data_IF_685833793216
#
_entry.id   IF_685833793216
#
_cell.length_a   1.000
_cell.length_b   1.000
_cell.length_c   1.000
_cell.angle_alpha   90.00
_cell.angle_beta   90.00
_cell.angle_gamma   90.00
#
_symmetry.space_group_name_H-M   'P 1'
#
loop_
_entity.id
_entity.type
_entity.pdbx_description
1 polymer ?
#
# COMPACT_ATOMS: atom_id res chain seq x y z
N UNK A 1 -85.55 16.77 -12.12
CA UNK A 1 -84.28 17.61 -11.85
C UNK A 1 -83.43 17.09 -11.05
N UNK A 2 -82.55 16.52 -11.11
CA UNK A 2 -80.70 16.27 -10.38
C UNK A 2 -80.13 16.96 -10.27
N UNK A 3 -79.43 18.08 -9.51
CA UNK A 3 -78.08 18.74 -9.73
C UNK A 3 -77.28 18.32 -8.78
N UNK A 4 -76.20 17.58 -9.53
CA UNK A 4 -75.33 17.14 -8.95
C UNK A 4 -74.18 18.13 -8.04
N UNK A 5 -74.06 17.89 -7.33
CA UNK A 5 -73.19 18.98 -6.59
C UNK A 5 -71.76 18.86 -6.34
N UNK A 6 -70.82 19.25 -6.99
CA UNK A 6 -68.98 19.03 -7.45
C UNK A 6 -68.34 19.66 -6.24
N UNK A 7 -68.45 18.91 -5.23
CA UNK A 7 -67.21 19.26 -4.40
C UNK A 7 -65.51 19.35 -4.71
N UNK A 8 -65.07 20.72 -4.89
CA UNK A 8 -63.29 20.58 -5.32
C UNK A 8 -63.06 20.46 -4.17
N UNK A 9 -61.97 19.67 -3.60
CA UNK A 9 -60.73 19.54 -3.20
C UNK A 9 -59.47 20.38 -3.28
N UNK A 10 -58.89 21.51 -3.04
CA UNK A 10 -57.81 21.70 -3.05
C UNK A 10 -56.80 21.01 -2.57
N UNK A 11 -56.24 20.23 -2.92
CA UNK A 11 -55.24 19.90 -1.93
C UNK A 11 -53.89 20.48 -1.91
N UNK A 12 -53.57 21.78 -1.11
CA UNK A 12 -52.39 22.34 -0.98
C UNK A 12 -51.45 21.44 -0.68
N UNK A 13 -50.70 21.24 -1.54
CA UNK A 13 -48.68 20.44 -1.78
C UNK A 13 -47.96 21.39 -0.85
N UNK A 14 -47.79 21.75 1.04
CA UNK A 14 -47.19 22.28 1.53
C UNK A 14 -45.58 21.75 1.33
N UNK A 15 -44.82 22.26 0.27
CA UNK A 15 -43.79 22.01 0.18
C UNK A 15 -42.66 22.67 1.17
N UNK A 16 -42.72 21.61 2.37
CA UNK A 16 -41.39 21.39 3.02
C UNK A 16 -39.59 21.48 2.71
N UNK A 17 -39.74 22.62 2.50
CA UNK A 17 -37.84 22.56 2.05
C UNK A 17 -36.98 22.67 3.38
N UNK A 18 -36.69 21.47 3.83
CA UNK A 18 -35.81 21.05 4.61
C UNK A 18 -34.80 21.02 4.16
N UNK A 19 -33.89 22.56 4.95
CA UNK A 19 -32.50 22.65 4.20
C UNK A 19 -31.88 21.85 5.32
N UNK A 20 -31.31 20.73 4.60
CA UNK A 20 -30.27 19.80 5.95
C UNK A 20 -29.36 21.29 6.22
N UNK A 21 -29.06 21.65 7.36
CA UNK A 21 -27.86 22.25 7.82
C UNK A 21 -26.99 21.38 8.01
N UNK A 22 -26.37 20.90 7.43
CA UNK A 22 -24.79 19.72 7.72
C UNK A 22 -23.82 21.02 9.05
N UNK A 23 -24.07 20.46 10.10
CA UNK A 23 -23.01 20.81 10.92
C UNK A 23 -21.99 20.56 11.06
N UNK A 24 -21.45 21.98 10.67
CA UNK A 24 -20.26 22.03 10.03
C UNK A 24 -19.34 21.21 11.35
N UNK A 25 -18.30 19.92 10.99
CA UNK A 25 -17.92 19.02 12.14
C UNK A 25 -16.18 19.78 12.15
N UNK A 26 -15.88 18.96 13.26
CA UNK A 26 -14.61 19.53 14.15
C UNK A 26 -13.65 19.83 12.66
N UNK A 27 -13.86 18.49 11.98
CA UNK A 27 -12.82 18.86 10.73
C UNK A 27 -12.90 20.36 9.83
N UNK A 28 -13.98 20.95 9.87
CA UNK A 28 -14.61 21.84 8.60
C UNK A 28 -13.47 22.85 9.58
N UNK A 29 -13.32 22.97 10.80
CA UNK A 29 -12.46 24.02 11.45
C UNK A 29 -10.88 24.15 11.07
N UNK A 30 -10.79 23.00 10.96
CA UNK A 30 -8.72 22.59 10.81
C UNK A 30 -8.24 23.34 9.63
N UNK A 31 -6.57 23.28 9.30
CA UNK A 31 -5.93 23.62 8.10
C UNK A 31 -5.81 22.74 7.32
N UNK A 32 -6.14 23.00 5.86
CA UNK A 32 -6.06 21.84 4.63
C UNK A 32 -4.93 21.76 3.91
N UNK A 33 -4.31 20.84 4.19
CA UNK A 33 -3.05 20.66 3.39
C UNK A 33 -3.49 19.37 2.17
N UNK A 34 -2.88 19.70 1.15
CA UNK A 34 -2.69 19.03 0.07
C UNK A 34 -1.70 17.81 -0.08
N UNK A 35 -2.10 16.81 -0.22
CA UNK A 35 -0.75 15.82 -0.04
C UNK A 35 -1.02 15.33 -1.88
N UNK A 36 0.34 15.68 -2.07
CA UNK A 36 0.77 14.94 -3.64
C UNK A 36 1.21 13.32 -3.55
N UNK A 37 0.92 12.16 -4.03
CA UNK A 37 0.66 10.60 -3.79
C UNK A 37 1.75 10.62 -4.63
N UNK A 38 3.16 9.98 -4.80
CA UNK A 38 4.03 9.84 -5.53
C UNK A 38 4.42 8.15 -5.25
N UNK A 39 4.50 7.21 -6.79
CA UNK A 39 4.56 5.90 -6.91
C UNK A 39 5.56 5.45 -5.66
N UNK A 40 5.42 4.28 -5.32
CA UNK A 40 6.26 3.50 -4.80
C UNK A 40 7.37 3.42 -5.50
N UNK A 41 8.87 3.36 -4.81
CA UNK A 41 9.21 3.01 -3.72
C UNK A 41 9.13 4.32 -2.74
N UNK A 42 8.52 5.44 -3.62
CA UNK A 42 8.91 6.90 -3.40
C UNK A 42 7.67 6.79 -1.69
N UNK A 43 8.17 7.98 -0.91
CA UNK A 43 7.42 8.38 -0.07
C UNK A 43 7.00 9.44 0.14
N UNK A 44 5.26 10.67 0.21
CA UNK A 44 5.36 11.55 -0.04
C UNK A 44 6.01 12.10 1.36
N UNK A 45 6.58 14.01 1.06
CA UNK A 45 7.24 14.31 2.13
C UNK A 45 6.47 14.56 2.85
N UNK A 46 6.83 14.43 4.22
CA UNK A 46 6.70 14.49 5.90
C UNK A 46 7.19 14.79 6.97
N UNK A 47 6.56 14.77 7.91
CA UNK A 47 8.00 15.34 9.36
C UNK A 47 7.57 13.96 9.79
N UNK A 48 8.55 13.38 10.95
CA UNK A 48 8.21 12.29 11.56
C UNK A 48 7.36 12.81 13.18
N UNK A 49 7.61 14.05 13.24
CA UNK A 49 7.41 14.66 14.51
C UNK A 49 6.13 15.96 14.23
N UNK A 50 5.21 15.81 14.49
CA UNK A 50 4.07 16.68 13.82
C UNK A 50 3.82 18.34 14.26
N UNK A 51 4.50 18.98 12.90
CA UNK A 51 4.34 20.37 12.89
C UNK A 51 2.40 21.04 13.51
N UNK A 52 2.10 21.86 14.63
CA UNK A 52 1.82 21.92 15.03
C UNK A 52 -0.11 21.03 15.57
N UNK A 53 -1.20 21.50 15.29
CA UNK A 53 -2.37 20.58 15.87
C UNK A 53 -2.55 19.83 14.44
N UNK A 54 -3.67 19.09 14.68
CA UNK A 54 -4.72 18.16 13.37
C UNK A 54 -5.10 18.92 12.20
N UNK A 55 -5.15 18.08 11.12
CA UNK A 55 -5.36 18.93 9.72
C UNK A 55 -6.04 18.28 9.22
N UNK A 56 -6.62 18.44 7.81
CA UNK A 56 -7.73 18.05 6.85
C UNK A 56 -6.46 17.66 5.87
N UNK A 57 -5.98 16.16 5.06
CA UNK A 57 -5.03 16.07 4.44
C UNK A 57 -6.09 15.81 3.54
N UNK A 58 -6.12 16.08 2.18
CA UNK A 58 -6.53 15.92 0.90
C UNK A 58 -5.66 14.98 0.13
N UNK A 59 -6.42 14.12 -0.20
CA UNK A 59 -5.51 13.03 -0.99
C UNK A 59 -6.42 12.92 -2.56
N UNK A 60 -5.90 12.76 -3.83
CA UNK A 60 -6.86 12.00 -4.95
C UNK A 60 -6.33 11.05 -5.42
N UNK A 61 -7.18 9.88 -5.50
CA UNK A 61 -6.66 8.84 -6.44
C UNK A 61 -7.57 8.86 -7.62
N UNK A 62 -6.86 7.73 -8.93
CA UNK A 62 -7.37 8.14 -9.93
C UNK A 62 -7.41 6.37 -10.31
N UNK A 63 -8.79 5.61 -10.38
CA UNK A 63 -8.26 4.11 -11.04
C UNK A 63 -8.24 4.04 -12.06
N UNK A 64 -7.12 3.15 -12.49
CA UNK A 64 -6.70 2.73 -13.86
C UNK A 64 -7.08 1.07 -13.94
N UNK A 65 -7.61 0.93 -15.09
CA UNK A 65 -7.84 -0.72 -15.67
C UNK A 65 -6.29 -0.63 -16.70
N UNK A 66 -5.33 -0.88 -16.73
CA UNK A 66 -3.79 -1.28 -17.38
C UNK A 66 -3.80 -2.47 -17.74
N UNK A 67 -2.61 -3.17 -18.69
CA UNK A 67 -1.66 -4.22 -18.76
C UNK A 67 -0.04 -3.30 -18.52
N UNK A 68 0.51 -4.22 -17.13
CA UNK A 68 1.86 -3.68 -17.03
C UNK A 68 2.33 -5.08 -17.85
N UNK A 69 3.55 -5.00 -17.88
CA UNK A 69 4.79 -6.38 -17.66
C UNK A 69 5.36 -6.62 -16.54
N UNK A 70 5.05 -7.74 -16.23
CA UNK A 70 5.07 -8.50 -14.50
C UNK A 70 6.54 -9.03 -14.05
N UNK A 71 7.51 -9.28 -15.28
CA UNK A 71 8.57 -10.15 -15.08
C UNK A 71 9.26 -9.90 -16.67
N UNK A 72 10.77 -10.14 -16.07
CA UNK A 72 12.08 -9.98 -17.33
C UNK A 72 11.36 -10.88 -18.54
N UNK A 73 10.92 -11.72 -18.47
CA UNK A 73 10.23 -12.42 -19.48
C UNK A 73 8.93 -11.78 -20.43
N UNK A 74 8.66 -10.65 -20.23
CA UNK A 74 7.90 -9.90 -21.14
C UNK A 74 6.37 -10.31 -21.01
N UNK A 75 6.16 -11.12 -19.31
CA UNK A 75 4.87 -11.48 -19.53
C UNK A 75 3.53 -10.32 -19.15
N UNK A 76 3.08 -10.04 -20.06
CA UNK A 76 1.80 -9.32 -19.63
C UNK A 76 0.43 -9.72 -18.95
N UNK A 77 0.58 -8.43 -17.84
CA UNK A 77 -1.11 -8.72 -16.94
C UNK A 77 -1.88 -7.75 -16.83
N UNK A 78 -2.81 -7.90 -17.23
CA UNK A 78 -3.70 -6.35 -16.93
C UNK A 78 -4.07 -6.47 -15.36
N UNK A 79 -3.93 -5.56 -14.61
CA UNK A 79 -4.00 -4.78 -13.22
C UNK A 79 -5.18 -3.78 -13.49
N UNK A 80 -5.47 -4.08 -11.94
CA UNK A 80 -6.18 -2.62 -11.63
C UNK A 80 -5.58 -1.94 -11.06
N UNK A 81 -5.38 -0.65 -10.82
CA UNK A 81 -4.10 0.59 -10.41
C UNK A 81 -5.02 1.77 -9.75
N UNK A 82 -4.60 2.23 -8.30
CA UNK A 82 -4.60 3.30 -7.55
C UNK A 82 -3.41 4.20 -8.36
N UNK A 83 -3.84 5.57 -9.06
CA UNK A 83 -2.70 6.78 -9.68
C UNK A 83 -1.66 5.63 -10.40
N UNK A 84 -2.14 4.83 -10.98
CA UNK A 84 -1.54 4.13 -12.36
C UNK A 84 -0.34 3.24 -11.74
N UNK A 85 -0.24 3.29 -10.50
CA UNK A 85 0.99 2.48 -9.62
C UNK A 85 0.47 1.11 -9.25
N UNK A 86 1.18 0.12 -8.91
CA UNK A 86 1.20 -0.89 -8.12
C UNK A 86 2.36 -1.49 -7.71
N UNK A 87 1.90 -1.32 -6.02
CA UNK A 87 0.86 -0.70 -5.00
C UNK A 87 0.50 1.17 -5.62
N UNK A 88 -0.93 1.04 -4.85
CA UNK A 88 -0.94 2.21 -4.84
C UNK A 88 0.21 2.89 -4.35
N UNK A 89 -0.43 4.36 -3.91
CA UNK A 89 0.72 4.89 -3.54
C UNK A 89 0.33 5.42 -1.65
N UNK A 90 1.70 5.08 -1.32
CA UNK A 90 1.14 5.57 0.45
C UNK A 90 0.80 6.87 0.67
N UNK A 91 -0.28 6.83 1.66
CA UNK A 91 -0.55 7.95 2.23
C UNK A 91 -0.03 7.94 3.04
N UNK A 92 0.39 9.60 4.18
CA UNK A 92 1.30 9.83 5.51
C UNK A 92 0.46 11.19 5.63
N UNK A 93 0.05 10.48 7.38
CA UNK A 93 -0.66 11.82 8.01
C UNK A 93 -0.38 11.46 9.75
N UNK A 94 -0.77 11.98 10.40
CA UNK A 94 -0.41 11.94 12.02
C UNK A 94 -1.65 11.85 12.87
N UNK A 95 -1.69 11.12 13.90
CA UNK A 95 -2.75 11.15 14.83
C UNK A 95 -3.62 12.03 15.10
N UNK A 96 -5.02 12.02 14.93
CA UNK A 96 -5.46 13.16 14.99
C UNK A 96 -6.05 13.99 13.78
N UNK A 97 -5.27 13.60 12.51
CA UNK A 97 -5.60 13.88 11.45
C UNK A 97 -7.19 13.71 10.93
N UNK A 98 -7.23 14.33 9.52
CA UNK A 98 -8.32 13.70 9.00
C UNK A 98 -7.62 13.56 7.39
N UNK A 99 -7.85 12.29 7.24
CA UNK A 99 -7.55 12.20 5.88
C UNK A 99 -9.02 11.88 4.66
N UNK A 100 -9.03 12.96 3.82
CA UNK A 100 -10.31 13.62 2.86
C UNK A 100 -9.56 13.23 1.75
N UNK A 101 -10.22 11.59 1.05
CA UNK A 101 -9.97 10.98 -0.08
C UNK A 101 -10.95 11.83 -1.25
N UNK A 102 -10.32 11.87 -2.44
CA UNK A 102 -11.22 11.90 -3.68
C UNK A 102 -11.04 10.88 -4.09
N UNK A 103 -12.04 10.08 -4.84
CA UNK A 103 -11.80 8.85 -5.22
C UNK A 103 -12.38 8.58 -6.87
N UNK A 104 -11.81 8.85 -7.85
CA UNK A 104 -12.48 8.97 -9.08
C UNK A 104 -12.37 7.52 -10.13
N UNK A 105 -13.37 6.91 -10.29
CA UNK A 105 -13.43 5.86 -11.16
C UNK A 105 -13.70 6.71 -12.48
N UNK A 106 -12.65 6.88 -14.06
CA UNK A 106 -12.86 7.31 -14.74
C UNK A 106 -13.95 6.08 -15.57
N UNK A 107 -14.47 6.76 -16.81
CA UNK A 107 -15.55 6.58 -17.34
C UNK A 107 -15.13 5.36 -18.65
N UNK A 108 -13.47 5.64 -18.66
CA UNK A 108 -13.31 4.25 -19.61
C UNK A 108 -13.04 2.99 -19.09
N UNK A 109 -12.91 3.03 -17.66
CA UNK A 109 -12.76 1.88 -17.10
C UNK A 109 -14.21 0.80 -17.45
N UNK A 110 -14.27 -0.68 -16.75
CA UNK A 110 -15.16 -1.24 -17.17
C UNK A 110 -15.53 -1.86 -15.71
N UNK A 111 -15.17 -1.70 -14.62
CA UNK A 111 -15.41 -2.81 -13.36
C UNK A 111 -16.17 -1.37 -12.26
N UNK A 112 -16.71 -1.57 -10.95
CA UNK A 112 -17.01 -1.18 -9.99
C UNK A 112 -15.38 -0.88 -8.95
N UNK A 113 -15.53 0.08 -8.53
CA UNK A 113 -14.28 -0.49 -7.24
C UNK A 113 -15.09 1.04 -6.31
N UNK A 114 -14.06 0.21 -4.84
CA UNK A 114 -14.12 0.77 -3.80
C UNK A 114 -13.12 1.14 -3.17
N UNK A 115 -12.37 1.40 -2.38
CA UNK A 115 -11.38 1.32 -1.20
C UNK A 115 -12.02 1.23 0.39
N UNK A 116 -11.64 0.23 1.10
CA UNK A 116 -11.53 -0.38 2.18
C UNK A 116 -10.25 0.25 2.98
N UNK A 117 -10.37 1.12 3.94
CA UNK A 117 -8.94 1.40 4.81
C UNK A 117 -8.77 0.70 5.84
N UNK A 118 -7.72 -0.01 5.89
CA UNK A 118 -7.60 -0.84 7.22
C UNK A 118 -7.27 0.60 8.72
N UNK A 119 -7.14 1.33 8.38
CA UNK A 119 -6.80 2.65 9.02
C UNK A 119 -7.73 3.26 9.52
N UNK A 120 -9.20 3.32 8.95
CA UNK A 120 -10.03 3.78 9.34
C UNK A 120 -11.03 2.79 10.18
N UNK A 121 -11.64 3.70 11.02
CA UNK A 121 -12.48 3.39 11.92
C UNK A 121 -14.16 3.34 11.66
N UNK A 122 -14.53 2.77 11.08
CA UNK A 122 -15.80 2.16 10.42
C UNK A 122 -16.17 1.31 9.75
N UNK A 123 -17.49 0.74 9.57
CA UNK A 123 -17.86 -0.42 8.93
C UNK A 123 -17.10 -0.47 8.04
N UNK A 124 -16.67 -1.86 6.91
CA UNK A 124 -15.73 -2.04 6.25
C UNK A 124 -14.49 -1.11 5.38
N UNK A 125 -14.07 -0.40 6.74
CA UNK A 125 -12.87 0.83 6.19
C UNK A 125 -13.40 1.39 5.29
N UNK A 126 -14.87 1.99 5.24
CA UNK A 126 -15.31 2.92 4.02
C UNK A 126 -15.48 2.24 3.09
N UNK A 127 -15.53 1.12 2.36
CA UNK A 127 -15.63 0.87 1.15
C UNK A 127 -16.94 0.83 0.90
N UNK A 128 -17.75 0.32 1.54
CA UNK A 128 -18.97 0.29 1.11
C UNK A 128 -19.89 2.58 0.81
N UNK A 129 -18.96 2.66 1.47
CA UNK A 129 -19.32 4.63 1.25
C UNK A 129 -18.31 5.32 0.01
N UNK A 130 -17.94 4.71 -0.45
CA UNK A 130 -16.42 4.84 -1.68
C UNK A 130 -16.80 3.89 -2.66
N UNK A 131 -17.93 2.90 -2.63
CA UNK A 131 -18.55 2.49 -4.12
C UNK A 131 -18.65 2.89 -5.27
N UNK A 132 -18.06 2.75 -5.93
CA UNK A 132 -18.29 4.26 -7.64
C UNK A 132 -18.46 3.04 -8.89
N UNK A 133 -18.72 4.05 -9.84
CA UNK A 133 -18.99 3.27 -10.92
C UNK A 133 -18.53 3.85 -12.08
N UNK A 134 -18.08 3.19 -13.28
CA UNK A 134 -17.33 3.97 -14.15
C UNK A 134 -17.88 5.36 -14.46
N UNK A 135 -17.12 6.04 -14.32
CA UNK A 135 -17.50 7.65 -14.47
C UNK A 135 -18.06 8.59 -13.54
N UNK A 136 -17.89 7.76 -12.16
CA UNK A 136 -18.24 8.33 -10.87
C UNK A 136 -17.12 8.76 -10.02
N UNK A 137 -17.39 9.53 -9.36
CA UNK A 137 -16.06 9.97 -8.23
C UNK A 137 -16.73 10.43 -6.67
N UNK A 138 -15.88 10.05 -5.57
CA UNK A 138 -16.77 10.07 -3.90
C UNK A 138 -15.50 10.64 -3.35
N UNK A 139 -16.08 11.38 -2.33
CA UNK A 139 -15.20 12.29 -1.36
C UNK A 139 -15.65 11.00 -0.19
N UNK A 140 -14.74 10.73 0.44
CA UNK A 140 -14.70 10.18 1.82
C UNK A 140 -13.87 11.04 2.59
N UNK A 141 -14.29 11.07 3.91
CA UNK A 141 -13.13 11.97 5.38
C UNK A 141 -13.37 11.15 5.87
N UNK A 142 -12.36 10.98 6.61
CA UNK A 142 -12.07 9.95 7.93
C UNK A 142 -10.67 10.64 8.72
N UNK A 143 -11.33 10.02 9.99
CA UNK A 143 -10.04 10.89 11.28
C UNK A 143 -8.99 9.75 11.36
N UNK A 144 -8.26 9.93 11.49
CA UNK A 144 -6.95 8.86 11.92
C UNK A 144 -6.60 8.81 13.68
N UNK A 145 -6.85 7.58 14.28
CA UNK A 145 -7.01 7.74 15.42
C UNK A 145 -6.06 6.61 16.17
N UNK A 146 -5.35 5.79 15.28
CA UNK A 146 -4.72 5.03 15.84
C UNK A 146 -3.51 5.19 15.02
N UNK A 147 -1.80 4.67 15.83
CA UNK A 147 -0.48 5.21 14.80
C UNK A 147 -0.16 3.98 14.29
N UNK A 148 0.51 3.78 13.27
CA UNK A 148 0.71 2.53 12.62
C UNK A 148 1.06 2.91 11.51
N UNK A 149 1.01 1.91 10.17
CA UNK A 149 0.89 1.22 8.90
C UNK A 149 0.20 0.75 9.05
N UNK A 150 -0.68 0.70 7.83
CA UNK A 150 -2.24 -0.29 7.11
C UNK A 150 -2.06 -0.58 5.77
N UNK A 151 -2.13 -1.28 5.73
CA UNK A 151 -2.98 -1.31 4.13
C UNK A 151 -4.40 -0.76 3.88
N UNK A 152 -4.64 -0.65 2.69
CA UNK A 152 -6.11 0.05 1.86
C UNK A 152 -6.24 -1.04 0.70
N UNK A 153 -7.28 -1.11 0.38
CA UNK A 153 -7.62 -2.20 -1.20
C UNK A 153 -8.73 -1.99 -1.36
N UNK A 154 -9.06 -2.45 -2.92
CA UNK A 154 -10.26 -2.49 -3.23
C UNK A 154 -11.39 -3.54 -2.62
N UNK A 155 -12.29 -3.98 -2.56
CA UNK A 155 -13.10 -4.65 -1.84
C UNK A 155 -14.44 -4.30 -2.36
N UNK A 156 -14.91 -4.96 -3.91
CA UNK A 156 -16.35 -4.32 -4.32
C UNK A 156 -17.55 -5.39 -3.65
N UNK A 157 -17.13 -6.61 -3.16
CA UNK A 157 -17.76 -7.62 -2.62
C UNK A 157 -17.68 -9.49 -3.09
N UNK A 158 -17.69 -10.37 -2.34
CA UNK A 158 -17.60 -11.59 -2.41
C UNK A 158 -16.12 -11.86 -3.05
N UNK A 159 -16.16 -12.64 -3.94
CA UNK A 159 -15.24 -13.24 -5.18
C UNK A 159 -13.99 -12.12 -5.55
N UNK A 160 -14.62 -10.55 -5.96
CA UNK A 160 -14.70 -9.66 -6.56
C UNK A 160 -13.33 -9.03 -5.73
N UNK A 161 -13.80 -9.09 -4.17
CA UNK A 161 -12.63 -8.75 -3.42
C UNK A 161 -11.15 -8.80 -3.26
N UNK A 162 -10.84 -10.65 -3.46
CA UNK A 162 -9.53 -11.45 -3.51
C UNK A 162 -8.91 -10.51 -4.90
N UNK A 163 -9.74 -10.71 -5.87
CA UNK A 163 -9.85 -11.09 -7.09
C UNK A 163 -8.81 -9.58 -7.66
N UNK A 164 -9.69 -8.50 -7.33
CA UNK A 164 -8.95 -6.60 -7.37
C UNK A 164 -7.77 -6.78 -6.68
N UNK A 165 -8.19 -7.45 -5.35
CA UNK A 165 -6.31 -7.39 -4.62
C UNK A 165 -5.24 -7.94 -5.28
N UNK A 166 -5.45 -9.38 -5.75
CA UNK A 166 -4.28 -9.93 -6.92
C UNK A 166 -4.38 -9.04 -8.23
N UNK A 167 -4.77 -8.17 -8.94
CA UNK A 167 -4.93 -7.12 -10.12
C UNK A 167 -4.13 -6.72 -9.28
N UNK A 168 -3.78 -5.46 -8.38
CA UNK A 168 -2.78 -4.68 -8.16
C UNK A 168 -3.80 -3.68 -7.33
N UNK A 169 -5.04 -4.08 -6.69
CA UNK A 169 -5.15 -2.67 -6.23
C UNK A 169 -5.48 -2.53 -4.96
N UNK A 170 -4.04 -2.20 -4.32
CA UNK A 170 -4.10 -2.41 -2.89
C UNK A 170 -2.54 -1.01 -2.59
N UNK A 171 -2.82 -0.78 -1.16
CA UNK A 171 -1.67 0.18 -0.69
C UNK A 171 -1.24 0.07 0.68
N UNK A 172 -0.99 1.65 0.96
CA UNK A 172 -0.55 1.22 2.33
C UNK A 172 -0.76 2.87 2.90
N UNK A 173 -1.41 2.87 4.17
CA UNK A 173 -1.72 4.27 4.81
C UNK A 173 -0.16 4.54 6.14
N UNK A 174 0.48 5.27 6.48
CA UNK A 174 1.03 5.48 7.59
C UNK A 174 0.31 6.49 8.26
N UNK A 175 0.35 6.36 9.98
CA UNK A 175 -0.21 7.63 10.33
C UNK A 175 0.93 7.83 11.77
N UNK A 176 1.67 8.41 11.74
CA UNK A 176 2.88 8.76 13.05
C UNK A 176 1.88 9.08 14.50
N UNK A 177 3.08 8.77 15.21
CA UNK A 177 2.29 9.72 16.62
C UNK A 177 2.58 10.89 15.89
N UNK A 178 1.91 12.03 16.60
CA UNK A 178 2.27 13.13 16.74
C UNK A 178 3.94 14.03 17.47
N UNK A 179 3.95 13.30 18.65
CA UNK A 179 5.87 13.41 19.17
C UNK A 179 6.27 12.52 18.44
N UNK A 180 6.10 11.81 17.37
CA UNK A 180 7.35 10.81 16.78
C UNK A 180 7.24 9.14 17.20
N UNK A 181 8.28 8.87 16.36
CA UNK A 181 8.31 6.95 17.04
C UNK A 181 9.40 7.22 18.24
N UNK A 182 9.05 6.58 18.95
CA UNK A 182 9.93 6.00 20.22
C UNK A 182 10.37 4.54 20.25
N UNK A 183 11.66 4.18 21.18
CA UNK A 183 11.81 2.78 21.50
C UNK A 183 11.21 2.76 23.03
N UNK A 184 11.43 1.34 23.34
CA UNK A 184 11.08 0.65 24.37
C UNK A 184 10.88 1.84 26.16
N UNK A 185 12.27 2.44 26.11
CA UNK A 185 13.02 3.81 26.82
C UNK A 185 12.50 5.30 26.64
N UNK A 186 11.13 5.25 25.52
CA UNK A 186 10.60 6.14 25.28
C UNK A 186 12.05 7.52 24.65
N UNK A 187 12.87 6.88 24.26
CA UNK A 187 13.56 7.72 23.21
C UNK A 187 13.04 7.95 22.17
N UNK A 188 13.58 9.16 21.12
CA UNK A 188 13.23 8.96 19.79
C UNK A 188 13.75 8.69 19.22
N UNK A 189 12.99 7.96 18.14
CA UNK A 189 13.61 7.60 16.83
C UNK A 189 13.29 7.82 15.72
N UNK A 190 14.11 8.63 15.29
CA UNK A 190 14.02 9.05 13.94
C UNK A 190 15.22 8.48 12.45
N UNK A 191 14.32 8.72 11.38
CA UNK A 191 15.01 8.28 10.04
C UNK A 191 15.43 9.47 9.32
N UNK A 192 16.27 9.49 8.49
CA UNK A 192 16.65 10.52 7.16
C UNK A 192 15.96 10.58 5.85
N UNK A 193 15.36 8.93 5.04
CA UNK A 193 14.65 8.08 4.88
C UNK A 193 13.92 7.65 4.86
N UNK A 194 12.58 7.48 3.93
CA UNK A 194 12.03 6.09 3.86
C UNK A 194 11.74 5.43 2.49
N UNK A 195 11.22 4.33 2.28
CA UNK A 195 10.87 3.30 1.14
C UNK A 195 9.80 2.38 1.45
N UNK A 196 8.89 3.06 0.63
CA UNK A 196 7.73 1.48 0.63
C UNK A 196 7.56 1.17 -0.49
N UNK A 197 7.62 -0.58 0.40
CA UNK A 197 7.72 -1.41 -1.06
C UNK A 197 6.14 -2.18 -0.82
N UNK A 198 5.48 -2.29 -1.79
CA UNK A 198 4.29 -3.65 -1.86
C UNK A 198 4.52 -4.67 -2.62
N UNK A 199 4.69 -5.53 -1.74
CA UNK A 199 4.74 -7.06 -2.26
C UNK A 199 3.18 -7.40 -2.97
N UNK A 200 3.04 -8.24 -4.12
CA UNK A 200 1.94 -7.96 -4.83
C UNK A 200 2.32 -9.80 -5.48
N UNK A 201 0.82 -10.50 -4.75
CA UNK A 201 1.22 -12.02 -5.63
C UNK A 201 0.36 -11.60 -6.60
N UNK A 202 0.69 -12.27 -7.85
CA UNK A 202 -0.38 -12.75 -9.06
C UNK A 202 0.06 -14.19 -9.28
N UNK A 203 -1.10 -14.22 -9.82
CA UNK A 203 -2.32 -15.70 -10.45
C UNK A 203 -2.60 -15.64 -11.77
N UNK A 204 -1.43 -16.29 -12.56
CA UNK A 204 -1.70 -16.10 -13.86
C UNK A 204 -2.63 -17.82 -14.55
N UNK A 205 -3.18 -17.36 -15.16
CA UNK A 205 -3.34 -19.32 -15.56
C UNK A 205 -2.72 -19.22 -17.20
N UNK A 206 -2.24 -20.70 -17.15
CA UNK A 206 -1.37 -20.56 -17.94
C UNK A 206 -2.53 -21.60 -19.62
N UNK A 207 -2.24 -21.42 -20.61
CA UNK A 207 -2.73 -22.57 -21.80
C UNK A 207 -2.32 -23.48 -21.77
N UNK A 208 -2.51 -24.61 -22.80
CA UNK A 208 -2.17 -25.79 -22.70
C UNK A 208 -1.03 -25.99 -23.09
N UNK A 209 -0.57 -24.93 -23.55
CA UNK A 209 1.27 -24.63 -24.12
C UNK A 209 2.21 -24.61 -22.78
N UNK A 210 1.70 -24.15 -21.82
CA UNK A 210 2.35 -23.85 -20.74
C UNK A 210 2.52 -22.17 -20.50
N UNK A 211 2.11 -21.33 -21.73
CA UNK A 211 2.36 -20.21 -21.85
C UNK A 211 1.00 -19.32 -21.14
N UNK A 212 1.43 -18.37 -20.46
CA UNK A 212 0.44 -17.33 -19.36
C UNK A 212 -0.33 -16.86 -20.35
N UNK A 213 -1.67 -16.86 -20.16
CA UNK A 213 -2.95 -16.25 -20.82
C UNK A 213 -2.61 -15.00 -20.95
N UNK A 214 -3.20 -14.32 -21.32
CA UNK A 214 -3.13 -13.27 -22.28
C UNK A 214 -4.94 -12.60 -22.25
N UNK A 215 -5.32 -11.51 -21.61
CA UNK A 215 -6.58 -11.43 -21.99
C UNK A 215 -6.83 -9.88 -22.86
N UNK A 216 -7.94 -10.06 -23.87
CA UNK A 216 -8.22 -8.37 -24.50
C UNK A 216 -9.14 -7.80 -23.01
N UNK A 217 -9.98 -8.38 -22.67
CA UNK A 217 -11.01 -7.58 -22.23
C UNK A 217 -10.87 -7.84 -20.56
N UNK A 218 -10.99 -6.53 -19.55
CA UNK A 218 -10.68 -6.86 -18.18
C UNK A 218 -11.15 -8.29 -17.47
N UNK A 219 -12.34 -8.28 -17.77
CA UNK A 219 -12.91 -9.45 -17.14
C UNK A 219 -12.78 -10.74 -17.53
N UNK A 220 -12.36 -10.79 -18.76
CA UNK A 220 -12.25 -12.37 -19.49
C UNK A 220 -11.56 -13.35 -19.05
N UNK A 221 -10.51 -13.19 -18.10
CA UNK A 221 -9.83 -13.96 -17.00
C UNK A 221 -10.38 -14.19 -15.83
N UNK A 222 -11.20 -13.63 -15.10
CA UNK A 222 -11.86 -13.94 -13.97
C UNK A 222 -12.27 -15.17 -13.67
N UNK A 223 -12.77 -15.99 -14.25
CA UNK A 223 -12.85 -17.49 -13.92
C UNK A 223 -11.31 -17.96 -13.60
N UNK A 224 -10.94 -18.15 -15.35
CA UNK A 224 -9.10 -18.37 -14.61
C UNK A 224 -8.34 -18.27 -13.75
N UNK A 225 -8.33 -16.65 -13.62
CA UNK A 225 -7.32 -16.39 -12.58
C UNK A 225 -7.85 -16.87 -11.49
N UNK A 226 -9.58 -16.95 -10.64
CA UNK A 226 -10.04 -17.35 -9.86
C UNK A 226 -9.35 -19.28 -9.54
N UNK A 227 -9.53 -20.03 -10.73
CA UNK A 227 -8.98 -21.20 -10.17
C UNK A 227 -7.45 -21.31 -10.17
N UNK A 228 -6.63 -20.48 -10.34
CA UNK A 228 -5.29 -20.56 -9.90
C UNK A 228 -5.03 -19.64 -8.61
N UNK A 229 -5.93 -18.51 -8.31
CA UNK A 229 -6.06 -18.56 -6.59
C UNK A 229 -6.71 -19.66 -6.24
N UNK A 230 -7.35 -20.14 -6.06
CA UNK A 230 -8.06 -21.58 -5.62
C UNK A 230 -6.79 -22.38 -5.17
N UNK A 231 -5.34 -22.54 -5.79
CA UNK A 231 -4.66 -23.30 -5.70
C UNK A 231 -3.59 -22.81 -4.45
N UNK A 232 -3.64 -21.35 -3.61
CA UNK A 232 -3.18 -20.37 -2.98
C UNK A 232 -1.92 -20.10 -3.53
N UNK A 233 -0.91 -20.73 -4.43
CA UNK A 233 0.62 -20.95 -5.27
C UNK A 233 -0.14 -19.37 -6.07
N UNK A 234 1.00 -18.66 -5.34
CA UNK A 234 1.14 -17.39 -7.27
C UNK A 234 2.03 -17.51 -7.83
N UNK A 235 1.92 -17.35 -9.02
CA UNK A 235 2.63 -17.25 -9.88
C UNK A 235 3.86 -16.67 -10.19
N UNK A 236 3.57 -15.33 -9.98
CA UNK A 236 4.67 -14.00 -9.03
C UNK A 236 4.59 -14.09 -8.09
N UNK A 237 5.18 -13.15 -7.52
CA UNK A 237 5.69 -12.59 -5.97
C UNK A 237 7.02 -11.63 -6.18
N UNK A 238 6.25 -10.83 -6.53
CA UNK A 238 6.96 -9.45 -7.16
C UNK A 238 6.91 -7.57 -6.24
N UNK A 239 7.49 -7.21 -5.83
CA UNK A 239 7.96 -6.03 -5.12
C UNK A 239 7.45 -5.08 -6.09
N UNK A 240 6.85 -4.05 -5.91
CA UNK A 240 6.70 -2.83 -6.63
C UNK A 240 5.57 -3.45 -8.38
N UNK A 241 5.34 -4.35 -8.39
CA UNK A 241 4.16 -4.66 -9.58
C UNK A 241 5.21 -4.99 -10.54
N UNK A 242 6.35 -5.52 -10.46
CA UNK A 242 7.25 -6.18 -11.28
C UNK A 242 8.50 -6.74 -10.95
N UNK A 243 8.90 -7.95 -11.39
CA UNK A 243 10.30 -8.37 -11.04
C UNK A 243 11.39 -7.82 -11.42
N UNK A 244 12.71 -6.86 -10.57
CA UNK A 244 13.17 -6.47 -11.28
C UNK A 244 12.98 -4.73 -11.18
N UNK A 245 11.71 -4.18 -10.32
CA UNK A 245 11.07 -3.21 -10.26
C UNK A 245 12.33 -2.10 -9.43
N UNK A 246 13.06 -2.83 -8.23
CA UNK A 246 13.80 -2.26 -7.71
C UNK A 246 14.96 -2.59 -7.49
N UNK A 247 15.50 -3.14 -8.84
CA UNK A 247 17.13 -4.06 -8.84
C UNK A 247 17.66 -2.69 -10.16
N UNK A 248 19.22 -3.11 -10.08
CA UNK A 248 20.27 -2.65 -11.23
C UNK A 248 19.77 -1.16 -11.08
N UNK A 249 19.74 -0.06 -12.24
CA UNK A 249 19.21 0.99 -11.71
C UNK A 249 18.16 1.63 -11.37
N UNK A 250 17.00 0.56 -11.37
CA UNK A 250 16.32 1.11 -10.30
C UNK A 250 16.28 0.99 -8.75
N UNK A 251 17.74 0.06 -8.45
CA UNK A 251 17.78 -0.01 -6.88
C UNK A 251 17.85 1.13 -6.05
N UNK A 252 17.35 0.69 -4.53
CA UNK A 252 17.01 1.99 -4.03
C UNK A 252 18.44 2.75 -3.46
N UNK A 253 18.78 3.45 -2.91
CA UNK A 253 20.09 3.87 -2.76
C UNK A 253 20.18 4.28 -0.89
N UNK A 254 21.39 4.01 -0.42
CA UNK A 254 21.87 4.98 0.73
C UNK A 254 22.92 5.32 0.80
N UNK A 255 23.89 5.98 1.89
CA UNK A 255 25.30 6.20 2.39
C UNK A 255 25.08 5.55 3.62
N UNK A 256 26.66 4.50 3.74
CA UNK A 256 26.90 4.74 4.69
C UNK A 256 26.59 5.90 6.32
N UNK A 257 25.62 5.71 7.55
CA UNK A 257 25.16 6.35 8.83
C UNK A 257 23.99 7.12 8.23
N UNK A 258 23.38 7.04 7.38
CA UNK A 258 21.85 6.83 7.12
C UNK A 258 21.16 5.73 7.79
N UNK A 259 20.19 6.25 8.41
CA UNK A 259 18.99 5.69 8.56
C UNK A 259 18.11 5.14 7.88
N UNK A 260 17.29 4.55 7.42
CA UNK A 260 15.89 4.68 6.46
C UNK A 260 15.29 3.50 7.27
N UNK A 261 13.82 3.81 6.76
CA UNK A 261 12.66 3.28 7.05
C UNK A 261 12.22 2.37 6.00
N UNK A 262 11.91 1.23 6.63
CA UNK A 262 11.30 0.77 4.94
C UNK A 262 9.89 0.24 5.96
N UNK A 263 9.00 0.38 4.78
CA UNK A 263 7.21 0.38 4.73
C UNK A 263 6.99 -0.95 3.90
N UNK A 264 6.77 -1.84 4.48
CA UNK A 264 6.24 -3.15 3.79
C UNK A 264 4.87 -3.62 3.93
N UNK A 265 4.28 -3.66 2.81
CA UNK A 265 2.63 -4.02 2.39
C UNK A 265 2.53 -5.03 2.15
N UNK A 266 1.53 -5.63 2.38
CA UNK A 266 1.37 -7.53 1.64
C UNK A 266 -0.16 -7.55 1.82
N UNK A 267 -1.12 -7.14 0.91
CA UNK A 267 -2.61 -6.83 1.27
C UNK A 267 -3.36 -8.31 1.00
N UNK A 268 -2.60 -9.36 0.72
CA UNK A 268 -3.58 -10.74 0.55
C UNK A 268 -3.07 -12.17 0.95
N UNK A 269 -1.44 -12.30 1.15
CA UNK A 269 -0.67 -13.23 1.49
C UNK A 269 0.13 -12.65 3.27
N UNK A 270 0.89 -13.76 3.92
CA UNK A 270 1.77 -13.13 4.94
C UNK A 270 3.16 -13.06 3.79
N UNK A 271 4.02 -12.78 4.38
CA UNK A 271 5.43 -12.50 4.11
C UNK A 271 6.52 -12.14 4.96
N UNK A 272 7.86 -12.22 4.89
CA UNK A 272 8.71 -12.48 5.73
C UNK A 272 10.07 -11.69 5.54
N UNK A 273 9.91 -10.54 5.37
CA UNK A 273 11.06 -9.68 4.64
C UNK A 273 12.22 -9.73 6.17
N UNK A 274 13.37 -9.51 4.73
CA UNK A 274 14.65 -9.51 5.42
C UNK A 274 15.28 -9.07 4.60
N UNK A 275 16.71 -8.51 5.52
CA UNK A 275 17.51 -7.44 4.66
C UNK A 275 18.80 -8.36 5.20
N UNK A 276 19.36 -8.58 3.64
CA UNK A 276 20.76 -9.09 3.56
C UNK A 276 21.59 -8.51 3.43
N UNK A 277 22.77 -8.63 5.03
CA UNK A 277 23.61 -7.67 5.20
C UNK A 277 23.30 -6.50 6.48
N UNK A 278 22.35 -6.54 7.33
CA UNK A 278 21.72 -6.31 8.32
C UNK A 278 21.06 -6.42 9.17
N UNK A 279 20.45 -6.31 10.52
CA UNK A 279 19.00 -6.69 11.02
C UNK A 279 18.48 -5.38 11.32
N UNK A 280 17.22 -5.74 11.59
CA UNK A 280 16.13 -4.26 11.62
C UNK A 280 16.94 -3.58 13.29
N UNK A 281 16.90 -2.75 13.00
CA UNK A 281 17.45 -2.17 14.05
C UNK A 281 16.16 -1.85 15.10
N UNK A 282 14.93 -1.19 14.63
CA UNK A 282 13.71 -1.26 15.14
C UNK A 282 12.82 -1.60 14.09
N UNK A 283 11.89 -2.61 14.92
CA UNK A 283 10.49 -3.39 13.58
C UNK A 283 9.66 -3.38 14.19
N UNK A 284 8.64 -3.06 13.52
CA UNK A 284 6.91 -2.82 13.74
C UNK A 284 6.53 -4.56 13.18
N UNK A 285 7.00 -5.54 13.27
CA UNK A 285 6.05 -6.25 12.03
C UNK A 285 4.44 -6.30 12.08
N UNK A 286 3.71 -5.79 12.81
CA UNK A 286 2.34 -5.69 12.65
C UNK A 286 2.16 -4.10 12.75
N UNK A 287 3.02 -3.16 12.62
CA UNK A 287 2.63 -2.23 12.12
C UNK A 287 1.92 -1.15 13.05
N UNK A 288 1.81 -1.56 14.55
CA UNK A 288 1.13 -0.92 15.46
C UNK A 288 2.33 -0.12 15.93
N UNK A 289 2.58 1.56 15.66
CA UNK A 289 3.41 2.66 16.25
C UNK A 289 2.96 2.97 17.94
N UNK A 290 1.74 1.88 18.58
CA UNK A 290 1.51 2.01 19.97
C UNK A 290 2.07 0.96 20.68
N UNK A 291 2.73 -0.08 19.81
CA UNK A 291 3.49 -0.83 20.98
C UNK A 291 5.32 -0.25 20.51
N UNK A 292 6.07 -0.68 21.47
CA UNK A 292 7.32 -0.53 21.54
C UNK A 292 8.02 -1.45 20.47
N UNK A 293 8.83 -0.99 19.35
CA UNK A 293 9.21 -1.89 18.57
C UNK A 293 10.02 -2.80 18.96
N UNK A 294 10.29 -3.71 18.38
CA UNK A 294 10.93 -5.36 18.67
C UNK A 294 12.72 -4.68 17.59
N UNK A 295 13.71 -5.42 18.57
CA UNK A 295 15.15 -4.72 18.01
C UNK A 295 15.69 -6.17 17.38
N UNK A 296 16.58 -5.92 16.28
CA UNK A 296 17.90 -6.70 15.84
C UNK A 296 17.22 -7.78 15.70
N UNK A 297 16.19 -7.86 15.07
CA UNK A 297 15.43 -8.76 14.13
C UNK A 297 15.96 -9.10 12.61
N UNK A 298 16.43 -10.60 12.49
CA UNK A 298 16.86 -10.65 11.10
C UNK A 298 16.05 -11.05 10.08
N UNK A 299 15.05 -11.57 9.90
CA UNK A 299 13.32 -11.36 9.70
C UNK A 299 12.47 -11.42 10.39
N UNK A 300 11.12 -11.27 10.12
CA UNK A 300 10.47 -11.01 10.89
C UNK A 300 8.79 -11.23 9.95
N UNK A 301 7.93 -11.69 10.60
CA UNK A 301 6.73 -12.20 9.83
C UNK A 301 5.28 -10.84 9.61
N UNK A 302 5.58 -10.42 8.48
CA UNK A 302 4.36 -9.51 8.65
C UNK A 302 2.70 -10.58 8.25
N UNK A 303 1.48 -10.52 8.72
CA UNK A 303 0.21 -11.35 8.24
C UNK A 303 -0.15 -10.90 7.46
N UNK A 304 -1.01 -11.61 6.24
CA UNK A 304 -1.65 -11.61 5.10
C UNK A 304 -2.82 -9.95 5.60
N UNK A 305 -2.67 -9.38 4.72
CA UNK A 305 -3.81 -8.20 5.01
C UNK A 305 -3.08 -7.13 5.64
N UNK A 306 -1.54 -6.94 6.23
CA UNK A 306 -1.34 -5.84 6.85
C UNK A 306 -0.01 -5.18 6.38
N UNK A 307 0.59 -4.50 7.25
CA UNK A 307 1.52 -4.04 6.84
C UNK A 307 2.57 -4.20 8.27
N UNK A 308 3.95 -3.36 7.96
CA UNK A 308 5.28 -3.64 8.69
C UNK A 308 5.53 -2.69 8.52
N UNK A 309 6.93 -2.29 9.65
CA UNK A 309 7.82 -1.56 9.38
C UNK A 309 9.22 -1.52 9.90
N UNK A 310 10.34 -1.67 9.28
CA UNK A 310 11.52 -1.41 9.99
C UNK A 310 12.57 -0.06 9.54
N UNK A 311 13.01 -0.07 10.72
CA UNK A 311 14.34 1.07 10.42
C UNK A 311 16.13 0.40 10.54
N UNK A 312 16.41 0.85 9.34
CA UNK A 312 17.90 0.01 9.82
C UNK A 312 18.71 1.44 9.57
N UNK A 313 19.83 1.45 10.30
CA UNK A 313 21.11 2.74 10.33
C UNK A 313 22.28 1.53 9.39
N UNK A 314 22.34 1.97 7.76
CA UNK A 314 23.50 1.37 7.19
C UNK A 314 25.03 1.83 7.57
N UNK A 315 25.51 0.41 8.13
CA UNK A 315 26.94 0.89 8.94
C UNK A 315 28.37 -0.07 7.92
N UNK A 316 27.88 -0.34 6.46
CA UNK A 316 29.13 -0.58 5.63
C UNK A 316 27.97 -0.15 4.06
N UNK A 317 29.23 0.11 3.35
CA UNK A 317 29.30 -0.01 1.67
C UNK A 317 28.58 -0.77 1.23
N UNK A 318 27.93 -1.37 0.24
CA UNK A 318 27.92 -2.42 -0.88
C UNK A 318 26.44 -2.39 -1.27
N UNK A 319 25.79 -3.55 -2.14
CA UNK A 319 24.58 -4.17 -1.91
C UNK A 319 24.23 -5.00 -1.39
N UNK A 320 23.34 -4.18 -0.58
CA UNK A 320 22.15 -5.03 0.56
C UNK A 320 21.14 -5.80 -0.59
N UNK A 321 20.51 -6.74 0.29
CA UNK A 321 18.99 -7.08 -0.85
C UNK A 321 18.18 -7.23 0.62
N UNK A 322 16.86 -6.68 0.26
CA UNK A 322 15.53 -6.82 0.89
C UNK A 322 14.92 -7.46 0.33
N UNK A 323 14.66 -8.46 0.86
CA UNK A 323 13.92 -9.73 0.35
C UNK A 323 12.61 -10.18 1.45
N UNK A 324 11.57 -11.10 0.25
CA UNK A 324 10.96 -12.20 1.55
C UNK A 324 11.40 -13.31 1.27
N UNK A 325 12.02 -13.83 2.63
CA UNK A 325 13.09 -15.06 2.97
C UNK A 325 12.32 -16.24 2.37
N UNK A 326 11.24 -16.52 1.76
CA UNK A 326 10.48 -17.75 0.83
C UNK A 326 11.29 -17.19 0.01
N UNK A 327 12.92 -17.67 0.15
CA UNK A 327 13.56 -17.74 -1.12
C UNK A 327 13.33 -17.97 -2.47
N UNK A 328 12.27 -19.24 -2.64
CA UNK A 328 11.39 -19.62 -4.35
C UNK A 328 10.78 -18.05 -4.26
N UNK A 329 10.27 -17.54 -3.33
CA UNK A 329 9.18 -16.03 -3.88
C UNK A 329 10.65 -14.96 -4.10
N UNK A 330 11.53 -14.84 -3.16
CA UNK A 330 12.79 -13.99 -3.28
C UNK A 330 13.11 -14.31 -4.88
N UNK A 331 13.53 -15.15 -5.20
CA UNK A 331 15.38 -15.39 -6.24
C UNK A 331 13.93 -15.94 -7.38
N UNK A 332 12.93 -16.75 -7.56
CA UNK A 332 12.69 -17.72 -8.69
C UNK A 332 11.24 -16.31 -8.97
N UNK A 333 10.75 -15.87 -7.92
CA UNK A 333 9.42 -15.42 -8.59
C UNK A 333 9.30 -13.71 -8.64
N UNK A 334 10.56 -12.94 -7.78
CA UNK A 334 10.65 -11.60 -8.38
C UNK A 334 10.69 -10.93 -6.81
N UNK A 335 10.34 -11.48 -5.50
CA UNK A 335 10.43 -10.85 -4.42
C UNK A 335 11.25 -9.92 -3.67
N UNK A 336 12.09 -9.47 -4.53
CA UNK A 336 13.57 -8.80 -3.81
C UNK A 336 13.50 -7.43 -4.50
N UNK A 337 14.17 -6.39 -3.79
CA UNK A 337 15.14 -5.08 -3.96
C UNK A 337 16.16 -5.08 -3.50
N UNK A 338 17.03 -4.05 -4.59
CA UNK A 338 18.74 -4.13 -4.26
C UNK A 338 18.34 -2.64 -3.43
N UNK A 339 19.54 -2.59 -2.46
CA UNK A 339 19.66 -1.30 -2.20
C UNK A 339 21.74 -1.14 -1.83
N UNK A 340 21.49 0.06 -3.05
CA UNK A 340 23.20 0.48 -3.11
C UNK A 340 23.50 1.35 -2.29
N UNK A 341 24.39 0.81 -1.19
CA UNK A 341 25.12 1.99 -0.08
C UNK A 341 26.31 2.30 -0.98
N UNK A 342 26.59 3.94 -0.51
CA UNK A 342 27.78 4.30 -1.18
C UNK A 342 28.78 4.86 0.34
N UNK A 343 30.07 4.55 0.51
CA UNK A 343 30.61 4.75 1.63
C UNK A 343 32.30 4.05 2.14
N UNK A 344 32.12 4.69 3.36
CA UNK A 344 34.06 4.15 3.21
C UNK A 344 33.68 2.79 3.95
N UNK A 345 34.53 1.62 3.57
CA UNK A 345 34.26 0.23 4.34
C UNK A 345 35.20 0.26 5.55
N UNK A 346 34.59 -0.66 6.28
CA UNK A 346 35.39 -0.65 7.80
C UNK A 346 35.29 -2.14 8.35
N UNK A 347 36.42 -2.20 8.33
CA UNK A 347 37.54 -3.53 8.37
C UNK A 347 36.93 -3.95 9.73
N UNK A 348 37.00 -3.29 11.32
CA UNK A 348 36.46 -3.46 12.45
C UNK A 348 35.01 -4.56 12.55
N UNK A 349 34.20 -4.17 11.67
CA UNK A 349 32.76 -4.53 11.44
C UNK A 349 32.78 -5.91 10.33
N UNK A 350 34.04 -6.22 9.52
CA UNK A 350 34.11 -7.40 8.56
C UNK A 350 35.03 -6.89 7.98
N UNK A 351 35.96 -7.77 7.27
CA UNK A 351 37.24 -8.07 6.78
C UNK A 351 37.41 -9.31 6.17
N UNK A 352 37.84 -9.29 4.89
CA UNK A 352 38.57 -10.41 4.27
C UNK A 352 39.88 -11.06 4.79
N UNK A 353 40.44 -11.81 4.89
CA UNK A 353 41.92 -12.08 5.66
C UNK A 353 42.59 -12.48 4.98
N UNK A 354 41.77 -13.46 3.94
CA UNK A 354 42.75 -14.23 2.93
C UNK A 354 41.70 -14.62 1.59
N UNK A 355 42.03 -14.24 0.46
CA UNK A 355 41.28 -14.77 -0.50
C UNK A 355 41.64 -15.94 -0.81
N UNK A 356 39.95 -16.38 -1.73
CA UNK A 356 39.72 -17.54 -2.20
C UNK A 356 40.95 -18.45 -2.47
N UNK A 357 42.25 -19.20 -1.98
CA UNK A 357 43.17 -19.92 -2.53
C UNK A 357 42.66 -21.88 -2.79
N UNK A 358 43.07 -22.23 -3.77
CA UNK A 358 43.30 -23.52 -3.83
C UNK A 358 43.70 -24.13 -2.82
N UNK A 359 42.86 -25.50 -2.60
CA UNK A 359 43.48 -26.30 -1.31
C UNK A 359 43.63 -27.47 -1.91
N UNK A 360 45.25 -27.26 -1.52
CA UNK A 360 46.02 -28.54 -2.34
C UNK A 360 46.02 -29.87 -1.51
N UNK A 361 45.45 -31.05 -1.45
CA UNK A 361 45.56 -31.98 -0.61
C UNK A 361 46.72 -32.70 -0.64
#
# INVERSE_FOLDING_TARGET
MNTKNYISIFISLLLISITLQAKSGEADKLPVVIQELVPAPLVPAHNIVAKGGPKVIKVRMSITEKVITIDKQGTKFRVFAFNDSVPGPLIVAHVGDYIELTLVNPKKNNFEHNLDFHAATGALGGGGLTHILPGEAVILRWKAIKPGVFVYHCAPGGAMVPWHVVKGMNGAVMVLPRDGLKDREGNPITYDKAFYIGEQDFYLPKDESGNFKEYIHPGDGFSDVLEVMKTLTPTHVVFNGSEGALEGDNALTAKVGETVMFIHAQANRDTRPHLIGGHGDYVWPNGSFNDPPRTNLETWFVPGGAAGAMIYKFRQPGTYVYLNHNLIEAFILGAKAEVKVTGKWNNDLMEQLMEPTRIVD
#
